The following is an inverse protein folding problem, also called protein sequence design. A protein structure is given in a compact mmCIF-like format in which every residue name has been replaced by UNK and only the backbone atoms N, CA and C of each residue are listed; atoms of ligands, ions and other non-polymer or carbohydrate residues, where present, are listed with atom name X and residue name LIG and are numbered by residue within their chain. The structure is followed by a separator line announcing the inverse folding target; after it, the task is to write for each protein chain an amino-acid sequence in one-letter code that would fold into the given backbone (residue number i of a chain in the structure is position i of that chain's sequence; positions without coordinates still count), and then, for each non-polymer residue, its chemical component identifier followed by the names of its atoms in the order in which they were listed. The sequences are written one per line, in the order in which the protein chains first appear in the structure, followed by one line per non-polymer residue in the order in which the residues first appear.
data_IF_955656747335
#
_entry.id   IF_955656747335
#
_cell.length_a   1.000
_cell.length_b   1.000
_cell.length_c   1.000
_cell.angle_alpha   90.00
_cell.angle_beta   90.00
_cell.angle_gamma   90.00
#
_symmetry.space_group_name_H-M   'P 1'
#
loop_
_entity.id
_entity.type
_entity.pdbx_description
1 polymer ?
#
# COMPACT_ATOMS: atom_id res chain seq x y z
N UNK A 1 45.99 66.62 40.93
CA UNK A 1 45.66 67.90 41.55
C UNK A 1 46.81 69.12 41.85
N UNK A 2 46.68 69.86 41.89
CA UNK A 2 47.43 71.01 42.95
C UNK A 2 48.22 70.71 44.19
N UNK A 3 47.71 69.74 45.15
CA UNK A 3 47.84 70.02 46.26
C UNK A 3 47.24 68.61 46.52
N UNK A 4 48.02 67.86 47.49
CA UNK A 4 47.58 66.70 48.62
C UNK A 4 47.34 66.84 50.01
N UNK A 5 46.42 66.45 50.62
CA UNK A 5 46.72 66.54 51.92
C UNK A 5 47.81 66.97 52.98
N UNK A 6 48.68 65.73 52.49
CA UNK A 6 50.11 66.14 52.84
C UNK A 6 50.56 67.34 53.32
N UNK A 7 50.15 68.06 51.44
CA UNK A 7 51.37 69.25 51.36
C UNK A 7 50.29 70.41 52.02
N UNK A 8 49.25 70.21 52.26
CA UNK A 8 48.45 70.96 52.78
C UNK A 8 48.67 71.37 54.85
N UNK A 9 49.19 69.84 55.33
CA UNK A 9 49.91 69.51 56.73
C UNK A 9 51.06 70.25 56.32
N UNK A 10 52.14 70.38 55.72
CA UNK A 10 53.56 70.67 55.59
C UNK A 10 53.55 72.26 55.46
N UNK A 11 52.53 72.71 55.26
CA UNK A 11 52.55 74.26 54.78
C UNK A 11 52.89 75.08 55.65
N UNK A 12 54.03 75.60 55.62
CA UNK A 12 54.23 77.45 56.41
C UNK A 12 53.78 77.98 55.92
N UNK A 13 53.31 79.29 56.92
CA UNK A 13 52.98 80.49 56.27
C UNK A 13 54.23 81.49 57.17
N UNK A 14 54.37 82.22 56.55
CA UNK A 14 55.42 84.10 57.47
C UNK A 14 54.35 84.99 58.64
N UNK A 15 54.89 84.89 59.32
CA UNK A 15 54.16 85.35 60.29
C UNK A 15 54.09 87.25 60.20
N UNK A 16 53.52 87.84 59.99
CA UNK A 16 53.24 89.15 60.45
C UNK A 16 52.47 90.02 61.77
N UNK A 17 52.81 91.62 61.99
CA UNK A 17 52.45 91.85 63.25
C UNK A 17 50.70 92.11 63.16
N UNK A 18 50.23 91.74 62.37
CA UNK A 18 48.75 92.01 62.05
C UNK A 18 47.85 90.79 61.36
N UNK A 19 48.77 88.92 61.52
CA UNK A 19 48.40 87.97 61.35
C UNK A 19 47.06 87.78 61.68
N UNK A 20 47.22 86.11 60.97
CA UNK A 20 45.61 85.49 61.56
C UNK A 20 46.29 84.40 62.85
N UNK A 21 45.50 84.51 63.98
CA UNK A 21 45.82 83.24 64.64
C UNK A 21 46.52 82.30 64.17
N UNK A 22 47.53 81.61 64.45
CA UNK A 22 47.97 80.41 64.03
C UNK A 22 47.13 79.46 64.41
N UNK A 23 46.64 79.15 65.57
CA UNK A 23 46.34 77.88 66.35
C UNK A 23 44.54 78.09 65.68
N UNK A 24 43.89 78.94 65.80
CA UNK A 24 43.29 78.78 64.92
C UNK A 24 42.83 78.34 63.25
N UNK A 25 43.79 79.09 62.88
CA UNK A 25 44.34 78.69 61.19
C UNK A 25 44.75 77.10 61.53
N UNK A 26 45.29 76.60 62.33
CA UNK A 26 46.14 75.34 62.32
C UNK A 26 44.54 73.95 62.63
N UNK A 27 43.46 74.57 63.36
CA UNK A 27 42.52 73.47 63.79
C UNK A 27 41.71 73.71 62.32
N UNK A 28 41.54 74.52 61.81
CA UNK A 28 40.98 75.06 60.25
C UNK A 28 41.45 73.90 59.25
N UNK A 29 42.45 73.70 59.16
CA UNK A 29 43.63 73.12 58.44
C UNK A 29 43.41 71.61 58.84
N UNK A 30 43.41 71.31 59.82
CA UNK A 30 43.15 69.95 59.98
C UNK A 30 41.57 69.32 59.52
N UNK A 31 40.93 70.30 59.52
CA UNK A 31 39.34 70.01 59.37
C UNK A 31 39.44 69.48 58.09
N UNK A 32 40.57 70.95 57.30
CA UNK A 32 40.24 71.14 55.53
C UNK A 32 40.89 69.42 55.40
N UNK A 33 42.20 69.02 56.32
CA UNK A 33 42.91 67.97 55.88
C UNK A 33 42.00 66.53 56.05
N UNK A 34 41.04 66.39 56.81
CA UNK A 34 40.06 65.69 56.97
C UNK A 34 39.10 65.67 55.82
N UNK A 35 38.66 66.51 55.52
CA UNK A 35 37.50 66.42 54.57
C UNK A 35 38.22 66.55 53.32
N UNK A 36 39.59 66.66 52.90
CA UNK A 36 39.82 66.18 51.52
C UNK A 36 40.45 65.06 51.49
N UNK A 37 41.07 64.16 52.45
CA UNK A 37 40.94 63.06 52.84
C UNK A 37 39.42 62.15 51.83
N UNK A 38 38.81 62.69 53.00
CA UNK A 38 37.36 61.71 52.66
C UNK A 38 36.79 62.28 51.39
N UNK A 39 36.98 62.91 50.57
CA UNK A 39 36.95 63.70 49.07
C UNK A 39 37.75 62.89 48.46
N UNK A 40 38.84 62.54 48.60
CA UNK A 40 40.01 62.23 47.66
C UNK A 40 39.38 60.59 47.88
N UNK A 41 39.21 60.03 48.94
CA UNK A 41 38.67 58.32 49.46
C UNK A 41 36.97 58.57 48.54
N UNK A 42 36.41 59.15 48.81
CA UNK A 42 35.03 58.97 47.85
C UNK A 42 35.24 59.15 45.98
N UNK A 43 35.92 59.83 45.82
CA UNK A 43 36.20 59.89 44.65
C UNK A 43 37.21 58.73 43.84
N UNK A 44 37.95 58.06 44.58
CA UNK A 44 38.68 57.00 43.94
C UNK A 44 37.58 55.99 44.13
N UNK A 45 36.81 55.78 45.13
CA UNK A 45 35.57 54.79 45.31
C UNK A 45 34.21 55.18 44.11
N UNK A 46 34.20 56.06 44.04
CA UNK A 46 33.23 56.49 43.02
C UNK A 46 33.72 56.46 41.08
N UNK A 47 35.03 56.86 41.44
CA UNK A 47 35.94 56.35 39.78
C UNK A 47 36.17 54.69 39.65
N UNK A 48 36.14 53.93 40.93
CA UNK A 48 36.07 52.61 40.76
C UNK A 48 34.87 51.87 40.38
N UNK A 49 33.71 52.40 41.13
CA UNK A 49 32.36 52.10 40.51
C UNK A 49 32.05 52.69 39.41
N UNK A 50 32.57 53.53 38.51
CA UNK A 50 32.15 53.93 36.92
C UNK A 50 32.64 53.22 36.38
N UNK A 51 34.13 53.14 36.65
CA UNK A 51 34.57 51.69 35.71
C UNK A 51 34.15 50.30 35.80
N UNK A 52 33.75 49.45 37.32
CA UNK A 52 33.36 48.56 36.89
C UNK A 52 31.75 48.57 35.83
N UNK A 53 30.76 49.39 36.59
CA UNK A 53 29.60 50.49 35.53
C UNK A 53 29.61 49.94 34.34
N UNK A 54 30.66 51.25 33.62
CA UNK A 54 31.16 50.76 32.51
C UNK A 54 31.34 49.23 31.86
N UNK A 55 32.25 48.53 32.27
CA UNK A 55 32.61 47.43 31.76
C UNK A 55 31.23 46.44 32.10
N UNK A 56 30.60 46.46 32.62
CA UNK A 56 29.07 45.60 33.02
C UNK A 56 28.01 46.60 31.78
N UNK A 57 28.03 47.59 31.14
CA UNK A 57 27.34 48.29 30.11
C UNK A 57 28.45 47.61 28.84
N UNK A 58 29.43 47.80 28.47
CA UNK A 58 30.20 47.29 27.48
C UNK A 58 29.65 45.41 27.21
N UNK A 59 29.92 45.09 28.04
CA UNK A 59 29.59 43.58 28.83
C UNK A 59 27.93 43.24 27.97
N UNK A 60 26.98 43.81 28.62
CA UNK A 60 25.66 44.36 27.88
C UNK A 60 25.74 44.36 26.61
N UNK A 61 26.14 45.15 25.65
CA UNK A 61 25.61 45.77 24.83
C UNK A 61 26.43 44.74 23.60
N UNK A 62 27.86 43.91 24.10
CA UNK A 62 28.18 42.84 23.45
C UNK A 62 27.47 41.90 23.57
N UNK A 63 26.70 41.66 25.08
CA UNK A 63 25.49 40.67 24.81
C UNK A 63 24.09 40.73 23.90
N UNK A 64 23.65 42.13 24.07
CA UNK A 64 22.67 42.36 23.07
C UNK A 64 23.00 42.18 21.22
N UNK A 65 24.43 42.79 20.94
CA UNK A 65 24.83 43.00 19.44
C UNK A 65 24.82 41.51 19.20
N UNK A 66 25.35 40.07 20.46
CA UNK A 66 25.22 38.50 19.67
C UNK A 66 24.03 38.23 19.88
N UNK A 67 23.25 38.67 20.86
CA UNK A 67 21.56 37.86 21.04
C UNK A 67 20.78 38.39 19.29
N UNK A 68 21.07 39.92 19.08
CA UNK A 68 20.67 40.61 18.05
C UNK A 68 21.18 39.62 16.69
N UNK A 69 22.43 39.04 16.55
CA UNK A 69 22.97 38.52 15.35
C UNK A 69 22.20 37.02 15.55
N UNK A 70 21.85 36.01 16.83
CA UNK A 70 21.80 35.24 17.02
C UNK A 70 19.91 35.21 16.48
N UNK A 71 19.29 36.11 16.84
CA UNK A 71 18.04 36.39 16.49
C UNK A 71 18.21 36.22 14.77
N UNK A 72 19.01 36.98 14.23
CA UNK A 72 18.87 37.17 13.03
C UNK A 72 18.91 35.62 11.91
N UNK A 73 19.97 35.43 12.55
CA UNK A 73 20.45 33.61 12.12
C UNK A 73 19.47 32.84 12.33
N UNK A 74 18.41 32.87 13.05
CA UNK A 74 17.94 32.08 13.74
C UNK A 74 16.84 32.19 12.70
N UNK A 75 16.22 33.46 12.43
CA UNK A 75 15.17 34.08 11.32
C UNK A 75 15.24 33.31 10.29
N UNK A 76 16.12 33.75 9.71
CA UNK A 76 17.03 33.29 8.67
C UNK A 76 16.76 31.44 7.91
N UNK A 77 17.21 30.74 9.25
CA UNK A 77 17.16 29.33 9.28
C UNK A 77 15.58 28.95 8.85
N UNK A 78 14.79 29.84 9.77
CA UNK A 78 13.26 29.37 9.64
C UNK A 78 12.66 29.72 8.38
N UNK A 79 13.03 30.73 8.24
CA UNK A 79 12.70 31.48 6.66
C UNK A 79 13.09 30.28 5.79
N UNK A 80 14.49 30.06 5.99
CA UNK A 80 14.97 29.25 4.58
C UNK A 80 14.26 27.83 4.63
N UNK A 81 13.85 27.06 6.16
CA UNK A 81 13.10 26.20 6.42
C UNK A 81 11.61 26.34 5.80
N UNK A 82 11.07 27.26 5.96
CA UNK A 82 9.76 27.62 5.29
C UNK A 82 9.66 27.50 3.97
N UNK A 83 10.97 28.18 3.09
CA UNK A 83 10.74 28.69 1.90
C UNK A 83 10.80 26.73 1.10
N UNK A 84 11.69 26.26 1.86
CA UNK A 84 12.59 24.70 1.63
C UNK A 84 11.48 23.52 1.49
N UNK A 85 10.84 23.88 2.59
CA UNK A 85 9.49 22.91 2.69
C UNK A 85 8.03 23.90 1.96
N UNK A 86 7.81 24.58 1.77
CA UNK A 86 6.92 24.94 0.82
C UNK A 86 7.41 24.46 -0.91
N UNK A 87 8.32 24.53 -1.22
CA UNK A 87 9.19 23.92 -2.35
C UNK A 87 8.80 22.49 -2.31
N UNK A 88 9.04 22.13 -1.53
CA UNK A 88 8.97 20.21 -1.71
C UNK A 88 7.73 20.04 -1.20
N UNK A 89 6.83 20.36 -0.56
CA UNK A 89 4.82 20.31 -0.34
C UNK A 89 4.39 20.40 -2.31
N UNK A 90 5.07 21.65 -2.49
CA UNK A 90 4.54 22.28 -4.00
C UNK A 90 5.26 20.71 -5.16
N UNK A 91 6.20 20.42 -5.16
CA UNK A 91 6.90 19.42 -5.76
C UNK A 91 5.85 17.49 -5.49
N UNK A 92 5.67 17.70 -3.83
CA UNK A 92 4.57 16.16 -3.74
C UNK A 92 3.73 16.33 -4.38
N UNK A 93 3.00 17.40 -3.87
CA UNK A 93 1.95 17.80 -4.48
C UNK A 93 1.65 17.49 -6.34
N UNK A 94 2.75 18.10 -7.03
CA UNK A 94 2.55 17.94 -8.39
C UNK A 94 2.75 16.53 -8.92
N UNK A 95 4.05 15.44 -7.89
CA UNK A 95 4.26 14.36 -7.95
C UNK A 95 2.56 13.35 -7.75
N UNK A 96 2.29 13.82 -6.90
CA UNK A 96 0.99 12.91 -6.27
C UNK A 96 0.11 13.30 -7.44
N UNK A 97 -0.68 14.61 -7.46
CA UNK A 97 -1.25 14.40 -9.07
C UNK A 97 -1.22 13.98 -9.78
N UNK A 98 -0.12 13.72 -10.47
CA UNK A 98 0.65 13.54 -11.54
C UNK A 98 0.56 12.06 -11.73
N UNK A 99 0.66 11.01 -10.40
CA UNK A 99 0.28 9.78 -10.30
C UNK A 99 -0.53 9.42 -10.33
N UNK A 100 -1.40 9.80 -9.66
CA UNK A 100 -3.05 9.50 -9.21
C UNK A 100 -3.52 10.19 -11.22
N UNK A 101 -3.35 10.96 -11.56
CA UNK A 101 -3.68 10.82 -13.19
C UNK A 101 -3.17 9.94 -14.21
N UNK A 102 -1.81 9.53 -13.91
CA UNK A 102 -1.57 7.87 -14.21
C UNK A 102 -2.08 6.98 -13.82
N UNK A 103 -2.92 6.69 -12.88
CA UNK A 103 -3.48 5.60 -12.33
C UNK A 103 -4.86 5.25 -12.99
N UNK A 104 -5.92 6.55 -13.05
CA UNK A 104 -6.58 6.85 -13.18
C UNK A 104 -6.61 6.67 -15.40
N UNK A 105 -5.98 6.55 -15.78
CA UNK A 105 -5.65 6.89 -17.20
C UNK A 105 -4.85 5.30 -17.75
N UNK A 106 -4.13 4.48 -17.10
CA UNK A 106 -3.83 3.26 -16.55
C UNK A 106 -5.13 2.43 -16.60
N UNK A 107 -6.37 3.25 -15.19
CA UNK A 107 -7.71 2.32 -15.26
C UNK A 107 -8.60 2.50 -16.34
N UNK A 108 -8.99 3.25 -17.01
CA UNK A 108 -9.53 3.74 -17.62
C UNK A 108 -9.13 3.42 -19.04
N UNK A 109 -7.69 2.60 -19.05
CA UNK A 109 -7.44 2.02 -20.60
C UNK A 109 -7.53 -0.05 -20.37
N UNK A 110 -7.33 -0.06 -19.11
CA UNK A 110 -7.94 -1.29 -18.37
C UNK A 110 -9.30 -2.06 -18.74
N UNK A 111 -9.97 -0.90 -18.26
CA UNK A 111 -11.54 -0.38 -18.33
C UNK A 111 -11.99 -1.14 -19.79
N UNK A 112 -11.41 0.32 -20.48
CA UNK A 112 -11.88 -0.05 -21.71
C UNK A 112 -11.63 -1.32 -22.59
N UNK A 113 -10.27 -1.72 -22.42
CA UNK A 113 -10.05 -3.44 -22.69
C UNK A 113 -10.82 -4.62 -22.62
N UNK A 114 -11.25 -4.45 -20.65
CA UNK A 114 -12.35 -5.49 -20.23
C UNK A 114 -13.78 -5.47 -21.75
N UNK A 115 -13.82 -4.05 -21.59
CA UNK A 115 -15.40 -3.67 -22.21
C UNK A 115 -14.94 -4.31 -23.38
N UNK A 116 -14.19 -3.87 -24.56
CA UNK A 116 -14.43 -4.48 -25.61
C UNK A 116 -13.60 -6.10 -25.75
N UNK A 117 -13.14 -6.72 -24.71
CA UNK A 117 -13.09 -7.85 -24.58
C UNK A 117 -14.83 -8.40 -24.55
N UNK A 118 -15.00 -8.13 -23.55
CA UNK A 118 -16.41 -8.49 -23.43
C UNK A 118 -17.40 -8.69 -24.45
N UNK A 119 -17.34 -7.44 -25.47
CA UNK A 119 -18.24 -7.36 -26.21
C UNK A 119 -18.01 -8.21 -27.54
N UNK A 120 -16.88 -8.17 -27.91
CA UNK A 120 -16.47 -9.51 -28.87
C UNK A 120 -16.55 -10.83 -28.52
N UNK A 121 -16.51 -11.03 -26.97
CA UNK A 121 -17.06 -12.77 -26.55
C UNK A 121 -18.60 -12.52 -26.47
N UNK A 122 -19.03 -11.75 -26.23
CA UNK A 122 -20.85 -11.67 -26.27
C UNK A 122 -20.86 -11.59 -27.64
N UNK A 123 -20.26 -10.61 -28.82
CA UNK A 123 -20.51 -10.96 -29.86
C UNK A 123 -20.66 -12.35 -30.80
N UNK A 124 -19.43 -13.17 -30.33
CA UNK A 124 -18.89 -14.41 -30.64
C UNK A 124 -20.08 -15.51 -30.11
N UNK A 125 -20.64 -15.53 -28.54
CA UNK A 125 -21.77 -16.25 -28.46
C UNK A 125 -22.95 -15.99 -28.81
N UNK A 126 -23.57 -14.56 -28.98
CA UNK A 126 -24.19 -14.69 -29.92
C UNK A 126 -24.56 -15.41 -31.43
N UNK A 127 -23.60 -15.08 -31.88
CA UNK A 127 -23.14 -15.86 -33.35
C UNK A 127 -22.77 -17.28 -33.13
N UNK A 128 -22.59 -18.07 -32.18
CA UNK A 128 -22.62 -19.70 -32.02
C UNK A 128 -24.00 -20.27 -31.03
N UNK A 129 -24.82 -19.15 -30.53
CA UNK A 129 -25.80 -19.36 -30.12
C UNK A 129 -27.30 -19.68 -31.15
N UNK A 130 -27.36 -18.26 -32.29
CA UNK A 130 -27.48 -18.13 -33.29
C UNK A 130 -27.53 -19.50 -34.80
N UNK A 131 -26.14 -20.19 -34.47
CA UNK A 131 -26.13 -21.01 -35.61
C UNK A 131 -26.16 -22.89 -34.49
N UNK A 132 -26.25 -22.79 -33.60
CA UNK A 132 -26.55 -23.62 -33.24
C UNK A 132 -28.12 -23.80 -33.19
N UNK A 133 -29.11 -22.67 -32.97
CA UNK A 133 -30.55 -22.51 -32.94
C UNK A 133 -30.66 -23.27 -34.73
N UNK A 134 -29.84 -23.18 -35.42
CA UNK A 134 -30.07 -22.78 -36.99
C UNK A 134 -29.94 -24.98 -37.06
N UNK A 135 -28.64 -25.22 -36.37
CA UNK A 135 -27.79 -26.65 -36.38
C UNK A 135 -29.72 -27.56 -35.91
N UNK A 136 -29.71 -27.16 -34.47
CA UNK A 136 -30.90 -27.86 -33.93
C UNK A 136 -32.46 -27.62 -34.90
N UNK A 137 -32.59 -26.79 -35.54
CA UNK A 137 -33.92 -26.73 -36.70
C UNK A 137 -33.84 -27.56 -37.28
N UNK A 138 -32.18 -27.39 -38.26
CA UNK A 138 -32.16 -28.34 -39.04
C UNK A 138 -32.25 -30.35 -38.93
N UNK A 139 -31.40 -30.11 -37.53
CA UNK A 139 -32.12 -31.83 -37.08
C UNK A 139 -32.93 -32.34 -36.47
N UNK A 140 -34.26 -31.41 -36.36
CA UNK A 140 -34.94 -31.48 -36.03
C UNK A 140 -35.99 -31.70 -37.45
N UNK A 141 -35.67 -31.39 -37.99
CA UNK A 141 -36.48 -31.78 -39.29
C UNK A 141 -36.06 -33.16 -40.43
N UNK A 142 -34.85 -33.08 -40.38
CA UNK A 142 -33.79 -34.32 -40.59
C UNK A 142 -34.57 -35.55 -39.29
N UNK A 143 -34.53 -35.33 -38.48
CA UNK A 143 -35.43 -36.56 -37.20
C UNK A 143 -36.78 -36.78 -38.18
N UNK A 144 -37.34 -36.17 -37.79
CA UNK A 144 -39.05 -35.91 -38.29
C UNK A 144 -39.09 -36.42 -39.48
N UNK A 145 -38.47 -36.17 -40.68
CA UNK A 145 -38.19 -36.78 -42.07
C UNK A 145 -37.97 -38.15 -41.84
N UNK A 146 -37.14 -38.72 -41.02
CA UNK A 146 -36.42 -40.20 -40.54
C UNK A 146 -37.09 -40.63 -40.01
N UNK A 147 -38.60 -39.98 -39.20
CA UNK A 147 -39.35 -41.10 -38.56
C UNK A 147 -40.86 -41.18 -39.43
N UNK A 148 -40.83 -40.50 -40.13
CA UNK A 148 -41.91 -40.51 -40.68
C UNK A 148 -41.87 -41.27 -42.26
N UNK A 149 -40.51 -41.14 -42.59
CA UNK A 149 -40.10 -42.93 -43.49
C UNK A 149 -39.88 -43.83 -42.76
N UNK A 150 -39.40 -44.30 -41.94
CA UNK A 150 -39.72 -45.20 -40.81
C UNK A 150 -41.44 -45.57 -40.55
N UNK A 151 -41.71 -44.51 -40.42
CA UNK A 151 -43.67 -44.57 -39.95
C UNK A 151 -44.07 -45.36 -40.95
N UNK A 152 -43.54 -44.64 -42.42
CA UNK A 152 -44.39 -45.25 -43.61
C UNK A 152 -43.90 -46.54 -44.10
N UNK A 153 -42.86 -47.29 -44.12
CA UNK A 153 -42.19 -48.61 -43.81
C UNK A 153 -43.06 -49.46 -43.32
N UNK A 154 -43.17 -48.84 -41.89
CA UNK A 154 -44.28 -49.78 -40.76
C UNK A 154 -45.89 -49.58 -41.33
N UNK A 155 -45.94 -48.88 -41.78
CA UNK A 155 -47.24 -48.94 -42.77
C UNK A 155 -47.85 -49.30 -44.12
N UNK A 156 -46.17 -49.24 -45.06
CA UNK A 156 -46.38 -50.18 -45.93
C UNK A 156 -47.42 -51.67 -46.33
N UNK A 157 -47.52 -51.81 -47.54
CA UNK A 157 -48.99 -52.92 -47.57
C UNK A 157 -47.78 -53.90 -47.18
N UNK A 158 -46.47 -54.05 -47.46
CA UNK A 158 -45.11 -55.32 -47.66
C UNK A 158 -45.42 -55.75 -45.95
N UNK A 159 -45.38 -55.11 -45.05
CA UNK A 159 -45.75 -55.90 -44.25
C UNK A 159 -47.41 -56.43 -43.79
N UNK A 160 -48.18 -55.94 -44.75
CA UNK A 160 -49.28 -56.83 -44.56
C UNK A 160 -49.11 -57.58 -45.67
N UNK A 161 -48.47 -57.88 -46.67
CA UNK A 161 -48.21 -58.97 -47.20
C UNK A 161 -47.25 -59.59 -46.31
N UNK A 162 -46.56 -59.71 -46.00
CA UNK A 162 -45.81 -60.44 -45.22
C UNK A 162 -46.52 -61.58 -43.74
N UNK A 163 -47.40 -60.34 -43.47
CA UNK A 163 -48.16 -61.24 -42.09
C UNK A 163 -49.48 -61.74 -42.77
N UNK A 164 -49.59 -61.68 -44.25
CA UNK A 164 -50.87 -62.81 -44.30
C UNK A 164 -50.03 -64.42 -45.10
N UNK A 165 -48.70 -64.29 -45.22
CA UNK A 165 -47.89 -65.38 -45.39
C UNK A 165 -48.37 -66.42 -44.16
N UNK A 166 -48.48 -65.82 -42.75
CA UNK A 166 -48.54 -66.35 -42.27
C UNK A 166 -49.56 -67.46 -41.38
N UNK A 167 -50.25 -67.65 -42.53
CA UNK A 167 -51.56 -69.34 -42.52
C UNK A 167 -50.55 -70.16 -43.14
N UNK A 168 -49.80 -70.93 -41.93
CA UNK A 168 -49.34 -72.82 -41.60
C UNK A 168 -48.82 -73.33 -42.76
N UNK A 169 -48.30 -73.59 -43.14
CA UNK A 169 -47.67 -74.72 -43.77
C UNK A 169 -48.08 -76.07 -42.54
N UNK A 170 -48.71 -76.28 -42.54
CA UNK A 170 -48.95 -78.11 -41.45
C UNK A 170 -47.95 -78.71 -41.72
N UNK A 171 -47.53 -79.12 -40.56
CA UNK A 171 -46.28 -80.17 -40.07
C UNK A 171 -46.03 -81.49 -41.01
N UNK A 172 -47.87 -81.73 -41.82
CA UNK A 172 -47.56 -82.44 -42.49
C UNK A 172 -47.06 -82.03 -44.25
N UNK A 173 -47.17 -81.21 -44.45
CA UNK A 173 -46.35 -80.68 -45.87
C UNK A 173 -44.62 -80.74 -45.80
N UNK A 174 -44.06 -80.79 -44.10
CA UNK A 174 -42.69 -80.55 -44.39
C UNK A 174 -42.24 -81.85 -44.24
N UNK A 175 -43.37 -83.21 -43.91
CA UNK A 175 -42.65 -84.39 -43.88
C UNK A 175 -43.05 -85.65 -45.50
N UNK A 176 -43.51 -84.88 -46.07
CA UNK A 176 -43.94 -85.24 -47.61
C UNK A 176 -42.74 -85.10 -48.40
N UNK A 177 -41.76 -83.57 -47.63
CA UNK A 177 -40.72 -83.34 -48.63
C UNK A 177 -39.27 -83.90 -48.13
N UNK A 178 -39.52 -85.21 -47.24
CA UNK A 178 -38.55 -85.40 -46.52
C UNK A 178 -38.36 -86.69 -46.92
N UNK A 179 -39.44 -87.13 -47.72
CA UNK A 179 -39.79 -88.82 -48.16
C UNK A 179 -39.11 -88.85 -49.47
N UNK A 180 -39.12 -87.64 -50.44
CA UNK A 180 -38.58 -87.89 -51.72
C UNK A 180 -37.36 -87.39 -52.28
N UNK A 181 -36.45 -87.05 -51.41
CA UNK A 181 -35.09 -86.86 -52.28
C UNK A 181 -34.22 -87.53 -50.98
N UNK A 182 -34.17 -88.81 -51.35
CA UNK A 182 -32.96 -90.00 -51.69
C UNK A 182 -32.61 -89.99 -52.67
N UNK A 183 -31.55 -88.84 -53.16
CA UNK A 183 -30.55 -89.17 -53.42
C UNK A 183 -29.91 -87.52 -54.20
N UNK A 184 -28.56 -87.52 -53.47
CA UNK A 184 -27.44 -86.43 -54.11
C UNK A 184 -25.97 -86.48 -53.20
N UNK A 185 -26.07 -87.05 -53.06
CA UNK A 185 -24.48 -87.80 -52.32
C UNK A 185 -23.36 -86.67 -53.56
N UNK A 186 -23.04 -85.79 -53.37
CA UNK A 186 -21.76 -84.77 -53.73
C UNK A 186 -21.47 -84.33 -55.64
N UNK A 187 -21.70 -82.99 -55.29
CA UNK A 187 -20.27 -82.90 -56.38
C UNK A 187 -20.93 -81.26 -56.68
N UNK A 188 -20.42 -80.39 -55.58
CA UNK A 188 -19.94 -79.11 -55.69
C UNK A 188 -18.57 -78.41 -54.90
N UNK A 189 -17.99 -79.15 -54.14
CA UNK A 189 -17.16 -78.68 -52.90
C UNK A 189 -16.17 -77.69 -53.73
N UNK A 190 -16.42 -76.32 -54.08
CA UNK A 190 -15.52 -75.43 -54.82
C UNK A 190 -15.03 -75.34 -53.54
N UNK A 191 -13.50 -75.52 -54.03
CA UNK A 191 -12.52 -74.91 -52.51
C UNK A 191 -12.31 -73.56 -52.63
N UNK A 192 -12.52 -72.70 -51.81
CA UNK A 192 -12.63 -71.56 -51.80
C UNK A 192 -10.86 -71.65 -51.33
N UNK A 193 -9.73 -71.14 -52.15
CA UNK A 193 -8.90 -70.65 -51.63
C UNK A 193 -8.76 -69.51 -51.05
N UNK A 194 -8.28 -69.43 -49.95
CA UNK A 194 -7.93 -67.96 -48.92
C UNK A 194 -7.13 -67.26 -49.78
N UNK A 195 -7.57 -65.80 -50.01
CA UNK A 195 -6.93 -64.66 -50.61
C UNK A 195 -5.80 -64.43 -49.55
N UNK A 196 -4.29 -64.58 -49.83
CA UNK A 196 -3.64 -64.05 -48.72
C UNK A 196 -3.57 -62.10 -49.05
N UNK A 197 -3.86 -62.16 -48.46
CA UNK A 197 -3.78 -60.33 -47.77
C UNK A 197 -2.70 -60.09 -47.09
N UNK A 198 -1.38 -59.91 -47.48
CA UNK A 198 -0.23 -59.70 -47.27
C UNK A 198 -0.01 -58.07 -47.12
N UNK A 199 -1.32 -58.05 -45.91
CA UNK A 199 -0.80 -56.70 -45.10
C UNK A 199 -1.14 -57.08 -43.78
N UNK A 200 -0.68 -56.83 -42.83
CA UNK A 200 -1.00 -57.36 -41.35
C UNK A 200 -0.82 -55.59 -40.79
N UNK A 201 -2.56 -55.67 -40.81
CA UNK A 201 -2.95 -54.53 -39.76
C UNK A 201 -2.50 -55.24 -38.37
N UNK A 202 -1.81 -54.31 -37.94
CA UNK A 202 -1.26 -54.49 -36.12
C UNK A 202 -2.63 -53.46 -35.76
N UNK A 203 -3.32 -54.90 -35.27
CA UNK A 203 -4.22 -54.00 -33.90
C UNK A 203 -3.44 -53.84 -32.66
N UNK A 204 -3.01 -53.14 -32.29
CA UNK A 204 -2.61 -53.13 -30.97
C UNK A 204 -3.70 -52.68 -30.03
N UNK A 205 -3.91 -53.59 -28.42
CA UNK A 205 -4.62 -53.33 -27.97
C UNK A 205 -4.95 -52.12 -27.39
N UNK A 206 -6.19 -51.54 -27.37
CA UNK A 206 -5.95 -49.82 -26.76
C UNK A 206 -6.17 -50.07 -25.25
N UNK A 207 -4.62 -49.67 -24.77
CA UNK A 207 -4.97 -50.26 -23.22
C UNK A 207 -6.05 -49.00 -22.35
N UNK A 208 -6.56 -49.71 -21.79
CA UNK A 208 -8.28 -49.65 -20.97
C UNK A 208 -7.71 -48.22 -19.99
N UNK A 209 -5.89 -48.47 -19.57
CA UNK A 209 -5.77 -47.08 -18.97
C UNK A 209 -5.22 -45.33 -20.07
N UNK A 210 -5.50 -44.55 -19.37
CA UNK A 210 -4.76 -43.62 -20.00
C UNK A 210 -3.43 -43.24 -19.31
N UNK A 211 -2.28 -42.82 -20.38
CA UNK A 211 -1.33 -42.62 -19.70
C UNK A 211 -1.13 -41.51 -18.01
N UNK A 212 -0.89 -42.50 -16.86
CA UNK A 212 -0.52 -41.24 -15.70
C UNK A 212 0.65 -40.80 -16.16
N UNK A 213 0.20 -39.91 -16.00
CA UNK A 213 1.63 -38.32 -16.51
C UNK A 213 2.21 -38.29 -14.74
N UNK A 214 3.18 -39.74 -14.71
CA UNK A 214 3.93 -39.39 -12.89
C UNK A 214 5.42 -38.42 -13.39
N UNK A 215 5.56 -37.77 -13.27
CA UNK A 215 6.18 -36.54 -12.77
C UNK A 215 7.50 -37.01 -11.85
N UNK A 216 8.31 -37.68 -12.58
CA UNK A 216 9.64 -38.08 -11.65
C UNK A 216 10.82 -38.71 -12.80
N UNK A 217 11.91 -37.90 -13.79
CA UNK A 217 13.27 -37.80 -13.28
C UNK A 217 13.85 -36.41 -14.62
N UNK A 218 14.20 -35.58 -14.12
CA UNK A 218 15.42 -35.92 -12.68
C UNK A 218 15.47 -34.63 -11.87
N UNK A 219 16.29 -34.78 -10.89
CA UNK A 219 16.43 -33.35 -9.78
C UNK A 219 15.71 -33.14 -8.66
N UNK A 220 15.86 -34.18 -7.82
CA UNK A 220 15.66 -34.07 -6.12
C UNK A 220 15.96 -33.55 -5.04
N UNK A 221 14.86 -32.89 -4.43
CA UNK A 221 15.21 -31.73 -3.29
C UNK A 221 14.27 -31.89 -2.48
N UNK A 222 13.66 -32.74 -1.37
CA UNK A 222 12.91 -32.76 -0.31
C UNK A 222 11.87 -31.44 0.05
N UNK A 223 10.35 -32.17 -0.09
CA UNK A 223 9.55 -30.63 0.74
C UNK A 223 9.36 -31.20 1.99
N UNK A 224 9.93 -31.06 2.68
CA UNK A 224 9.90 -31.29 4.46
C UNK A 224 8.37 -30.72 4.92
N UNK A 225 7.40 -31.27 5.30
CA UNK A 225 5.73 -30.47 5.90
C UNK A 225 6.20 -30.20 7.39
N UNK A 226 6.50 -29.53 7.93
CA UNK A 226 6.80 -29.27 9.47
C UNK A 226 5.78 -28.29 10.32
N UNK A 227 4.87 -29.31 10.97
CA UNK A 227 4.23 -28.62 11.71
C UNK A 227 4.91 -27.96 13.05
N UNK A 228 4.74 -26.60 13.15
CA UNK A 228 5.16 -26.13 14.28
C UNK A 228 3.82 -26.08 15.45
N UNK A 229 4.03 -26.99 16.80
CA UNK A 229 3.55 -26.99 17.76
C UNK A 229 4.63 -26.75 18.88
N UNK A 230 4.73 -25.77 19.84
CA UNK A 230 5.16 -25.13 21.24
C UNK A 230 6.72 -26.09 21.59
N UNK A 231 7.49 -25.39 21.96
CA UNK A 231 8.01 -24.94 23.33
C UNK A 231 9.41 -24.80 23.09
N UNK A 232 9.19 -23.41 24.33
CA UNK A 232 10.73 -22.96 25.07
C UNK A 232 11.79 -22.75 24.17
N UNK A 233 13.05 -21.80 24.02
CA UNK A 233 13.03 -20.87 25.11
C UNK A 233 14.47 -20.16 25.12
N UNK A 234 14.79 -18.75 24.56
CA UNK A 234 15.12 -18.22 25.91
C UNK A 234 15.73 -16.50 24.76
N UNK A 235 15.52 -15.35 25.37
CA UNK A 235 16.33 -14.22 25.47
C UNK A 235 16.43 -13.00 24.46
N UNK A 236 15.82 -12.12 24.34
CA UNK A 236 16.41 -10.79 24.61
C UNK A 236 15.33 -10.07 24.38
N UNK A 237 14.38 -9.85 25.06
CA UNK A 237 14.33 -7.87 25.49
C UNK A 237 14.46 -7.02 24.25
N UNK A 238 12.85 -6.71 24.24
CA UNK A 238 12.39 -5.20 23.79
C UNK A 238 11.87 -4.53 24.69
N UNK A 239 11.73 -3.15 25.96
CA UNK A 239 11.14 -2.65 26.10
C UNK A 239 9.59 -2.06 26.16
N UNK A 240 9.10 -2.67 26.53
CA UNK A 240 7.32 -2.03 27.25
C UNK A 240 7.69 -0.07 26.87
N UNK A 241 6.48 0.39 26.39
CA UNK A 241 6.00 1.55 26.92
C UNK A 241 4.85 1.52 27.39
N UNK A 242 4.92 1.54 29.20
CA UNK A 242 3.33 2.00 29.44
C UNK A 242 3.09 3.25 29.65
N UNK A 243 2.01 3.93 29.46
CA UNK A 243 1.27 5.04 29.19
C UNK A 243 0.28 4.93 28.63
N UNK A 244 -0.50 5.35 30.08
CA UNK A 244 -1.65 5.88 30.34
C UNK A 244 -1.38 7.31 31.31
N UNK A 245 -1.81 8.27 31.91
CA UNK A 245 -3.17 8.66 31.72
C UNK A 245 -3.40 10.38 31.55
N UNK A 246 -4.81 10.08 31.08
CA UNK A 246 -5.45 11.28 30.71
C UNK A 246 -5.70 12.45 29.62
N UNK A 247 -6.54 13.07 29.19
CA UNK A 247 -7.78 13.38 30.00
C UNK A 247 -8.62 13.80 28.13
N UNK A 248 -9.99 14.65 28.62
CA UNK A 248 -11.17 14.96 27.59
C UNK A 248 -11.79 14.05 27.10
N UNK A 249 -12.58 13.37 27.95
CA UNK A 249 -14.50 13.60 28.11
C UNK A 249 -14.86 14.47 26.88
N UNK A 250 -15.26 13.27 26.04
CA UNK A 250 -16.62 14.06 24.98
C UNK A 250 -18.06 13.28 24.98
N UNK A 251 -18.63 13.74 26.47
CA UNK A 251 -20.12 13.48 26.69
C UNK A 251 -21.16 13.98 26.36
N UNK A 252 -21.81 13.58 25.29
CA UNK A 252 -23.36 14.72 24.83
C UNK A 252 -24.30 14.80 26.48
N UNK A 253 -24.48 15.66 27.11
CA UNK A 253 -25.95 16.25 27.54
C UNK A 253 -25.75 18.04 27.22
N UNK A 254 -26.86 18.41 26.50
CA UNK A 254 -28.26 18.06 26.55
C UNK A 254 -28.69 18.63 27.81
N UNK A 255 -28.99 20.01 27.23
CA UNK A 255 -30.09 20.99 27.79
C UNK A 255 -30.27 22.42 26.97
N UNK A 256 -31.81 22.23 26.24
CA UNK A 256 -32.52 23.56 26.92
C UNK A 256 -32.07 25.00 27.43
N UNK A 257 -31.64 26.16 26.84
CA UNK A 257 -32.72 27.41 27.07
C UNK A 257 -32.65 28.30 26.53
N UNK A 258 -34.17 28.62 26.15
CA UNK A 258 -34.81 29.83 25.62
C UNK A 258 -34.33 31.14 26.25
N UNK A 259 -34.97 32.08 25.57
CA UNK A 259 -35.35 33.48 25.63
C UNK A 259 -34.23 34.23 25.32
N UNK A 260 -34.12 35.15 24.80
CA UNK A 260 -35.00 36.73 24.89
C UNK A 260 -33.54 37.45 25.19
N UNK A 261 -32.93 38.41 24.82
CA UNK A 261 -34.05 39.93 23.90
C UNK A 261 -32.85 40.73 23.06
N UNK A 262 -33.20 40.70 22.00
CA UNK A 262 -33.45 42.81 21.71
C UNK A 262 -31.82 43.46 22.26
N UNK A 263 -31.78 44.22 21.38
CA UNK A 263 -31.17 45.76 21.35
C UNK A 263 -29.67 45.82 21.06
N UNK A 264 -29.67 46.56 20.28
CA UNK A 264 -28.36 47.83 19.60
C UNK A 264 -26.89 46.64 18.92
#
# INVERSE_FOLDING_TARGET
MALTPLDIHNKEFHVKLRGYDQDEVNEFLDQIIKDYEALLKENDSLRDSLDQNKEKLKYFNDLKDSLNQSIIVAQEAADKVKANSQREAEIINREAQKQGQDIIDQANEKARNIIDEASKKAKKLAIETDDLRKQARIFRQKLQVMMESQLEVVKGSEWDEILKQGKTSSYEEIQDAIRQDETLDKETAREIKPVQDDEEFNFQPVDPNPPEINPADDGQAETVVVFPDNNDSTTETEPTPQGEPEDSNNGLQGQHFADTDDLN
#
